data_IF_877826853310
#
_entry.id   IF_877826853310
#
_cell.length_a   1.000
_cell.length_b   1.000
_cell.length_c   1.000
_cell.angle_alpha   90.00
_cell.angle_beta   90.00
_cell.angle_gamma   90.00
#
_symmetry.space_group_name_H-M   'P 1'
#
loop_
_entity.id
_entity.type
_entity.pdbx_description
1 polymer ?
#
# COMPACT_ATOMS: atom_id res chain seq x y z
N UNK A 1 12.98 3.21 -27.06
CA UNK A 1 12.07 2.83 -26.01
C UNK A 1 13.06 2.28 -24.88
N UNK A 2 12.69 2.27 -23.94
CA UNK A 2 13.50 1.52 -22.48
C UNK A 2 12.10 0.68 -21.72
N UNK A 3 12.85 -0.44 -21.51
CA UNK A 3 12.09 -1.17 -20.34
C UNK A 3 12.15 -0.13 -18.73
N UNK A 4 10.77 0.10 -18.52
CA UNK A 4 10.80 0.78 -17.40
C UNK A 4 9.90 0.04 -16.37
N UNK A 5 10.22 -0.13 -15.03
CA UNK A 5 10.08 -1.45 -14.04
C UNK A 5 9.57 -0.52 -12.74
N UNK A 6 8.87 -0.10 -12.42
CA UNK A 6 8.29 0.58 -11.20
C UNK A 6 8.51 -0.14 -10.15
N UNK A 7 9.51 0.39 -9.28
CA UNK A 7 9.08 -0.36 -7.51
C UNK A 7 7.70 0.05 -6.82
N UNK A 8 7.25 1.25 -6.67
CA UNK A 8 6.64 2.03 -6.11
C UNK A 8 5.15 2.50 -6.64
N UNK A 9 5.18 2.89 -7.61
CA UNK A 9 3.93 3.10 -8.45
C UNK A 9 2.59 2.54 -8.05
N UNK A 10 1.90 2.68 -7.44
CA UNK A 10 0.32 1.71 -7.08
C UNK A 10 -0.40 2.38 -7.81
N UNK A 11 -1.05 3.78 -8.54
CA UNK A 11 -2.13 4.24 -9.75
C UNK A 11 -1.75 3.83 -10.62
N UNK A 12 -2.98 3.35 -11.49
CA UNK A 12 -2.93 2.71 -12.15
C UNK A 12 -2.65 2.91 -13.95
N UNK A 13 -2.38 4.69 -14.14
CA UNK A 13 -1.68 5.43 -15.38
C UNK A 13 0.02 5.34 -15.50
N UNK A 14 0.08 4.38 -13.93
CA UNK A 14 2.05 3.74 -13.87
C UNK A 14 1.84 3.20 -15.36
N UNK A 15 1.01 1.65 -15.53
CA UNK A 15 1.26 1.21 -16.30
C UNK A 15 -0.14 0.79 -17.41
N UNK A 16 -1.28 1.71 -17.07
CA UNK A 16 -1.80 1.76 -18.51
C UNK A 16 -1.65 3.22 -19.02
N UNK A 17 -2.08 3.41 -19.85
CA UNK A 17 -2.33 4.65 -20.79
C UNK A 17 -4.03 5.48 -20.75
N UNK A 18 -3.72 6.29 -20.97
CA UNK A 18 -5.47 6.96 -21.24
C UNK A 18 -6.44 6.21 -21.90
N UNK A 19 -6.45 5.05 -22.39
CA UNK A 19 -7.59 4.69 -23.06
C UNK A 19 -7.86 3.05 -21.67
N UNK A 20 -6.76 2.84 -20.96
CA UNK A 20 -6.52 1.71 -19.75
C UNK A 20 -6.21 0.46 -20.68
N UNK A 21 -5.33 0.80 -21.68
CA UNK A 21 -4.83 -0.06 -22.46
C UNK A 21 -2.81 0.07 -21.75
N UNK A 22 -2.11 -1.51 -21.61
CA UNK A 22 -0.91 -1.70 -21.19
C UNK A 22 -0.34 -0.96 -22.22
N UNK A 23 0.55 -0.44 -21.56
CA UNK A 23 1.98 -0.13 -21.80
C UNK A 23 2.90 -1.11 -21.76
N UNK A 24 3.79 -1.13 -23.16
CA UNK A 24 4.04 -2.40 -23.66
C UNK A 24 5.38 -2.37 -22.85
N UNK A 25 6.06 -1.28 -22.43
CA UNK A 25 7.58 -1.18 -22.34
C UNK A 25 7.51 -0.37 -20.52
N UNK A 26 6.45 -0.65 -19.74
CA UNK A 26 6.37 0.07 -18.64
C UNK A 26 5.44 -1.69 -17.62
N UNK A 27 6.05 -1.68 -16.64
CA UNK A 27 5.91 -3.11 -15.46
C UNK A 27 5.87 -1.92 -13.97
N UNK A 28 5.48 -2.73 -13.04
CA UNK A 28 5.56 -3.13 -11.79
C UNK A 28 6.12 -4.06 -11.31
N UNK A 29 6.26 -3.69 -9.49
CA UNK A 29 6.70 -4.75 -8.70
C UNK A 29 5.52 -4.58 -7.82
N UNK A 30 5.48 -3.55 -7.05
CA UNK A 30 4.10 -3.40 -6.44
C UNK A 30 2.51 -4.10 -6.50
N UNK A 31 1.39 -3.71 -5.81
CA UNK A 31 0.37 -4.05 -6.12
C UNK A 31 -0.04 -2.97 -6.62
N UNK A 32 -1.46 -2.63 -7.30
CA UNK A 32 -2.36 -1.53 -7.56
C UNK A 32 -2.81 -0.96 -6.47
N UNK A 33 -3.58 0.21 -6.36
CA UNK A 33 -4.67 0.84 -5.65
C UNK A 33 -5.40 0.51 -5.82
N UNK A 34 -6.12 -0.71 -6.61
CA UNK A 34 -7.41 -1.37 -6.41
C UNK A 34 -6.97 -2.52 -6.18
N UNK A 35 -6.23 -3.05 -6.22
CA UNK A 35 -6.00 -4.67 -5.24
C UNK A 35 -5.32 -4.00 -3.61
N UNK A 36 -4.98 -3.08 -3.71
CA UNK A 36 -4.77 -2.40 -2.42
C UNK A 36 -6.12 -2.61 -1.18
N UNK A 37 -6.97 -1.35 -2.16
CA UNK A 37 -8.63 -0.86 -1.65
C UNK A 37 -8.97 -2.50 -1.56
N UNK A 38 -8.88 -3.12 -2.28
CA UNK A 38 -9.78 -4.95 -1.83
C UNK A 38 -9.39 -5.55 -1.20
N UNK A 39 -7.92 -5.75 -0.61
CA UNK A 39 -7.25 -5.92 0.47
C UNK A 39 -7.71 -5.55 1.85
N UNK A 40 -7.71 -3.55 2.00
CA UNK A 40 -8.10 -3.15 2.97
C UNK A 40 -9.66 -3.64 3.27
N UNK A 41 -10.42 -3.56 2.63
CA UNK A 41 -12.03 -3.69 2.54
C UNK A 41 -12.15 -5.08 3.20
N UNK A 42 -11.50 -6.32 2.68
CA UNK A 42 -11.12 -7.91 3.15
C UNK A 42 -10.68 -7.71 4.19
N UNK A 43 -9.68 -7.01 4.89
CA UNK A 43 -9.35 -6.78 6.18
C UNK A 43 -10.53 -6.18 7.11
N UNK A 44 -10.94 -5.24 6.65
CA UNK A 44 -12.03 -4.48 7.54
C UNK A 44 -12.94 -5.23 7.66
N UNK A 45 -13.47 -5.73 6.62
CA UNK A 45 -15.25 -6.68 6.94
C UNK A 45 -14.92 -8.17 7.49
N UNK A 46 -13.18 -9.11 7.38
CA UNK A 46 -13.17 -10.19 7.95
C UNK A 46 -12.74 -10.62 9.10
N UNK A 47 -11.76 -9.39 9.30
CA UNK A 47 -10.43 -9.09 10.28
C UNK A 47 -11.37 -8.46 11.17
N UNK A 48 -11.60 -7.37 11.51
CA UNK A 48 -12.18 -6.19 12.52
C UNK A 48 -13.57 -6.07 12.19
N UNK A 49 -14.37 -6.72 11.71
CA UNK A 49 -15.87 -7.43 11.83
C UNK A 49 -16.62 -6.20 11.42
N UNK A 50 -15.81 -5.05 10.71
CA UNK A 50 -16.47 -3.81 10.73
C UNK A 50 -18.06 -4.06 9.35
N UNK A 51 -18.63 -3.45 9.69
CA UNK A 51 -20.22 -3.12 8.88
C UNK A 51 -20.39 -1.85 8.63
N UNK A 52 -19.80 -0.82 9.07
CA UNK A 52 -19.82 0.77 8.82
C UNK A 52 -18.35 1.50 8.55
N UNK A 53 -18.54 1.77 7.34
CA UNK A 53 -16.62 2.71 7.16
C UNK A 53 -16.96 4.01 7.21
N UNK A 54 -15.97 4.74 7.58
CA UNK A 54 -15.86 6.27 7.20
C UNK A 54 -14.58 6.58 6.36
N UNK A 55 -14.81 7.73 5.72
CA UNK A 55 -13.66 7.96 4.68
C UNK A 55 -13.58 9.68 4.73
N UNK A 56 -11.80 9.92 5.05
CA UNK A 56 -11.66 11.11 4.97
C UNK A 56 -10.29 10.88 3.89
N UNK A 57 -10.47 12.33 3.03
CA UNK A 57 -9.11 12.07 1.95
C UNK A 57 -9.21 13.42 0.90
N UNK A 58 -8.12 13.43 0.97
CA UNK A 58 -8.03 14.75 -0.42
C UNK A 58 -8.11 14.39 -1.52
N UNK A 59 -9.18 15.24 -2.26
CA UNK A 59 -9.62 14.85 -3.66
C UNK A 59 -9.21 15.14 -4.86
N UNK A 60 -7.90 16.21 -4.86
CA UNK A 60 -6.93 16.71 -5.40
C UNK A 60 -5.94 15.70 -5.53
N UNK A 61 -5.26 15.13 -4.89
CA UNK A 61 -4.22 14.68 -4.83
C UNK A 61 -4.93 12.92 -5.23
N UNK A 62 -3.96 12.43 -6.42
CA UNK A 62 -4.44 11.46 -7.06
C UNK A 62 -4.74 9.99 -6.12
N UNK A 63 -3.72 9.73 -5.81
CA UNK A 63 -3.72 8.48 -4.56
C UNK A 63 -4.34 8.18 -3.91
N UNK A 64 -4.85 9.39 -3.14
CA UNK A 64 -5.71 9.27 -2.05
C UNK A 64 -7.71 9.06 -2.76
N UNK A 65 -7.75 9.69 -3.36
CA UNK A 65 -8.94 9.92 -4.41
C UNK A 65 -9.27 8.50 -4.40
N UNK A 66 -8.21 7.98 -5.59
CA UNK A 66 -8.35 6.30 -6.11
C UNK A 66 -7.92 5.33 -4.80
N UNK A 67 -7.87 5.42 -3.75
CA UNK A 67 -7.67 4.54 -2.71
C UNK A 67 -9.08 4.79 -2.32
N UNK A 68 -9.26 6.06 -1.72
CA UNK A 68 -11.01 6.34 -1.15
C UNK A 68 -11.97 5.46 -1.94
N UNK A 69 -11.53 5.45 -3.17
CA UNK A 69 -13.07 5.48 -4.40
C UNK A 69 -12.73 3.91 -4.57
N UNK A 70 -12.42 3.13 -4.42
CA UNK A 70 -11.84 1.59 -4.59
C UNK A 70 -12.39 1.10 -3.12
N UNK A 71 -11.66 1.82 -2.46
CA UNK A 71 -11.87 1.29 -0.71
C UNK A 71 -13.34 0.75 -0.78
N UNK A 72 -13.65 2.27 -0.95
CA UNK A 72 -15.76 2.04 -1.14
C UNK A 72 -16.51 1.25 -1.60
N UNK A 73 -16.17 1.08 -2.71
CA UNK A 73 -16.65 -0.01 -3.73
C UNK A 73 -16.18 -1.24 -3.32
N UNK A 74 -15.01 -1.66 -2.90
CA UNK A 74 -14.83 -2.49 -2.42
C UNK A 74 -15.81 -3.23 -0.95
N UNK A 75 -15.80 -2.29 -0.35
CA UNK A 75 -16.32 -2.58 1.44
C UNK A 75 -17.77 -2.67 0.91
N UNK A 76 -18.24 -1.94 0.61
CA UNK A 76 -19.79 -1.98 -0.20
C UNK A 76 -19.98 -3.26 -0.74
N UNK A 77 -19.37 -3.47 -1.85
CA UNK A 77 -19.48 -4.96 -2.26
C UNK A 77 -18.95 -6.29 -1.57
N UNK A 78 -18.70 -6.15 -0.48
CA UNK A 78 -18.63 -7.23 1.19
C UNK A 78 -20.11 -7.03 1.53
N UNK A 79 -21.22 -6.37 1.26
CA UNK A 79 -22.25 -5.75 2.42
C UNK A 79 -22.24 -5.03 3.30
N UNK A 80 -20.73 -4.42 3.23
CA UNK A 80 -20.28 -2.90 3.85
C UNK A 80 -21.07 -1.59 3.76
N UNK A 81 -21.39 -1.13 4.76
CA UNK A 81 -21.97 0.36 4.52
C UNK A 81 -20.76 1.41 4.66
N UNK A 82 -20.53 2.48 3.61
CA UNK A 82 -19.57 3.51 3.97
C UNK A 82 -20.38 4.73 4.62
N UNK A 83 -20.45 4.93 5.93
CA UNK A 83 -21.81 5.99 6.47
C UNK A 83 -21.10 7.53 6.37
N UNK A 84 -20.07 7.64 6.24
CA UNK A 84 -19.43 8.88 5.72
C UNK A 84 -17.95 8.81 4.55
N UNK A 85 -18.38 10.06 3.59
CA UNK A 85 -17.17 10.08 3.00
C UNK A 85 -16.75 11.49 2.62
N UNK A 86 -15.69 11.47 3.35
CA UNK A 86 -15.48 13.16 3.77
C UNK A 86 -14.18 13.72 2.50
N UNK A 87 -14.22 14.88 2.41
CA UNK A 87 -12.91 15.62 2.10
C UNK A 87 -12.74 17.00 2.83
N UNK A 88 -11.18 17.07 2.17
CA UNK A 88 -10.31 18.10 2.58
C UNK A 88 -9.72 18.84 1.51
N UNK A 89 -9.25 19.77 1.89
CA UNK A 89 -8.38 20.93 0.63
C UNK A 89 -6.68 20.65 1.11
N UNK A 90 -6.18 20.25 0.25
CA UNK A 90 -4.29 20.55 0.21
C UNK A 90 -3.85 21.46 1.04
N UNK A 91 -3.56 21.24 2.27
CA UNK A 91 -3.09 22.75 3.18
C UNK A 91 -3.46 22.66 3.72
N UNK A 92 -5.50 22.68 4.34
CA UNK A 92 -5.70 22.23 5.47
C UNK A 92 -5.26 21.96 6.85
N UNK A 93 -5.85 22.59 8.10
CA UNK A 93 -5.24 22.25 9.04
C UNK A 93 -6.32 22.13 10.49
N UNK A 94 -7.72 22.34 9.97
CA UNK A 94 -8.46 22.31 10.70
C UNK A 94 -9.55 21.39 9.93
N UNK A 95 -9.70 19.77 10.47
CA UNK A 95 -10.86 19.00 9.90
C UNK A 95 -11.76 18.52 11.19
N UNK A 96 -12.12 19.37 11.79
CA UNK A 96 -13.22 19.42 13.03
C UNK A 96 -14.36 19.44 12.25
N UNK A 97 -15.14 20.22 10.92
CA UNK A 97 -16.35 20.23 10.78
C UNK A 97 -16.37 18.63 10.09
N UNK A 98 -15.91 17.73 9.12
CA UNK A 98 -15.55 16.73 8.89
C UNK A 98 -15.35 15.57 10.49
N UNK A 99 -14.61 15.69 11.08
CA UNK A 99 -14.61 14.77 12.04
C UNK A 99 -16.01 14.85 12.60
N UNK A 100 -16.68 15.73 12.80
CA UNK A 100 -18.09 15.50 13.75
C UNK A 100 -18.74 15.18 12.98
N UNK A 101 -18.83 15.62 12.06
CA UNK A 101 -20.11 14.29 11.11
C UNK A 101 -19.26 13.00 11.12
N UNK A 102 -18.49 12.54 10.82
CA UNK A 102 -17.78 10.85 10.90
C UNK A 102 -18.19 10.78 12.48
N UNK A 103 -17.97 11.28 13.71
CA UNK A 103 -18.11 10.71 14.62
C UNK A 103 -20.10 10.78 14.80
N UNK A 104 -20.66 11.37 14.35
CA UNK A 104 -21.91 11.05 14.55
C UNK A 104 -22.41 10.15 13.78
N UNK A 105 -22.26 9.32 12.10
CA UNK A 105 -22.43 8.67 11.75
C UNK A 105 -21.86 7.30 12.51
N UNK A 106 -20.59 7.54 13.96
CA UNK A 106 -20.65 5.71 14.45
C UNK A 106 -20.18 5.05 13.46
N UNK A 107 -19.14 5.43 12.29
CA UNK A 107 -18.31 3.83 11.80
C UNK A 107 -17.43 3.25 12.87
N UNK A 108 -17.57 1.46 12.10
CA UNK A 108 -16.91 0.64 12.90
C UNK A 108 -15.21 1.20 12.54
N UNK A 109 -14.68 1.82 11.49
CA UNK A 109 -13.18 2.02 11.29
C UNK A 109 -13.46 3.33 10.24
N UNK A 110 -12.39 3.17 10.60
CA UNK A 110 -12.32 5.04 9.54
C UNK A 110 -10.73 4.57 8.68
N UNK A 111 -11.03 4.85 7.27
CA UNK A 111 -9.98 5.07 6.13
C UNK A 111 -9.55 6.17 6.26
N UNK A 112 -8.03 6.19 6.07
CA UNK A 112 -7.39 7.63 5.68
C UNK A 112 -6.41 7.72 5.31
N UNK A 113 -6.48 7.29 3.77
CA UNK A 113 -5.61 7.36 2.70
C UNK A 113 -5.14 8.69 2.71
N UNK A 114 -4.36 9.17 3.62
CA UNK A 114 -2.96 10.30 3.48
C UNK A 114 -1.85 10.00 3.71
N UNK A 115 -1.63 11.32 3.42
CA UNK A 115 0.19 11.18 3.64
C UNK A 115 0.89 11.30 5.13
N UNK A 116 1.93 10.90 5.32
CA UNK A 116 2.40 11.10 6.83
C UNK A 116 2.44 12.21 7.69
N UNK A 117 2.66 13.04 6.77
CA UNK A 117 3.11 14.82 7.22
C UNK A 117 1.26 15.46 7.90
N UNK A 118 0.25 14.63 7.57
CA UNK A 118 -1.47 14.93 7.72
C UNK A 118 -1.82 13.85 8.82
N UNK A 119 -1.37 12.89 8.98
CA UNK A 119 -1.85 11.92 9.74
C UNK A 119 -2.27 12.48 11.27
N UNK A 120 -1.27 12.31 11.97
CA UNK A 120 -0.76 12.62 13.61
C UNK A 120 -2.35 13.79 13.75
N UNK A 121 -2.05 14.71 12.84
CA UNK A 121 -2.95 16.11 13.23
C UNK A 121 -4.25 15.61 12.64
N UNK A 122 -4.91 15.06 12.21
CA UNK A 122 -6.17 14.03 11.35
C UNK A 122 -6.31 12.95 12.75
N UNK A 123 -5.87 12.22 13.08
CA UNK A 123 -6.02 11.47 13.95
C UNK A 123 -6.27 11.97 15.68
N UNK A 124 -5.79 13.39 15.85
CA UNK A 124 -5.75 14.04 17.26
C UNK A 124 -6.76 14.26 16.84
N UNK A 125 -7.42 15.42 16.15
CA UNK A 125 -8.55 15.88 16.33
C UNK A 125 -9.86 15.18 15.73
N UNK A 126 -9.87 13.78 14.82
CA UNK A 126 -10.62 12.60 14.97
C UNK A 126 -10.91 12.26 16.83
N UNK A 127 -9.91 11.92 17.56
CA UNK A 127 -9.73 11.51 18.84
C UNK A 127 -10.57 12.72 19.65
N UNK A 128 -10.57 13.71 19.65
CA UNK A 128 -10.68 15.07 19.77
C UNK A 128 -12.39 15.26 19.66
N UNK A 129 -12.76 15.06 18.83
CA UNK A 129 -14.08 15.00 17.84
C UNK A 129 -14.85 13.75 18.65
N UNK A 130 -14.71 12.82 18.96
CA UNK A 130 -15.04 11.87 19.93
C UNK A 130 -15.21 10.30 18.64
N UNK A 131 -14.32 10.64 17.90
CA UNK A 131 -14.43 8.92 17.31
C UNK A 131 -13.49 7.80 18.28
N UNK A 132 -13.80 7.03 17.95
CA UNK A 132 -13.71 5.58 18.58
C UNK A 132 -12.86 4.72 17.62
N UNK A 133 -13.08 4.88 16.73
CA UNK A 133 -13.04 3.41 15.63
C UNK A 133 -11.69 3.65 15.02
N UNK A 134 -11.08 2.62 15.10
CA UNK A 134 -9.51 2.36 14.66
C UNK A 134 -9.72 2.91 13.14
N UNK A 135 -8.05 3.29 12.43
CA UNK A 135 -8.09 3.93 11.29
C UNK A 135 -7.30 2.87 11.24
N UNK A 136 -7.78 2.57 9.41
CA UNK A 136 -6.73 2.13 8.38
C UNK A 136 -6.29 2.94 7.39
N UNK A 137 -4.91 2.85 7.37
CA UNK A 137 -4.53 3.63 6.57
C UNK A 137 -4.26 2.81 5.07
N UNK A 138 -3.62 3.42 3.89
CA UNK A 138 -3.18 2.89 2.93
C UNK A 138 -1.04 2.76 3.14
N UNK A 139 -0.63 2.04 2.23
CA UNK A 139 0.63 1.57 1.81
C UNK A 139 1.68 3.44 2.54
N UNK A 140 1.18 3.92 2.19
CA UNK A 140 1.49 5.57 2.30
C UNK A 140 1.97 5.98 3.71
N UNK A 141 1.24 5.09 4.56
CA UNK A 141 1.77 4.86 6.17
C UNK A 141 2.73 4.04 6.30
N UNK A 142 3.63 3.63 5.52
CA UNK A 142 4.92 2.68 5.50
C UNK A 142 6.34 4.17 6.56
N UNK A 143 6.03 4.92 6.40
CA UNK A 143 6.72 6.01 6.51
C UNK A 143 7.17 5.58 8.12
N UNK A 144 8.86 5.37 8.34
CA UNK A 144 9.03 5.66 9.47
C UNK A 144 9.18 7.02 10.48
N UNK A 145 8.93 8.04 10.23
CA UNK A 145 8.16 9.81 10.43
C UNK A 145 7.32 9.53 11.25
N UNK A 146 6.16 8.01 11.19
CA UNK A 146 5.12 8.55 11.70
C UNK A 146 5.28 7.72 13.32
N UNK A 147 6.56 7.58 13.63
CA UNK A 147 7.08 6.40 14.74
C UNK A 147 7.50 8.07 15.64
N UNK A 148 7.46 9.09 15.39
CA UNK A 148 7.18 10.37 16.07
C UNK A 148 6.51 10.71 16.72
N UNK A 149 4.99 9.84 16.19
CA UNK A 149 3.49 10.55 16.86
C UNK A 149 3.20 9.76 16.95
N UNK A 150 3.74 8.10 17.78
CA UNK A 150 3.52 7.05 17.90
C UNK A 150 2.05 7.05 19.05
N UNK A 151 2.03 7.81 19.80
CA UNK A 151 0.79 7.86 20.80
C UNK A 151 -0.29 8.42 19.50
N UNK A 152 -0.22 9.79 18.94
CA UNK A 152 -1.58 9.78 17.59
C UNK A 152 -2.05 8.60 17.11
N UNK A 153 -1.04 7.71 16.89
CA UNK A 153 -1.00 6.17 15.76
C UNK A 153 -1.67 5.32 16.29
N UNK A 154 -1.38 5.12 17.46
CA UNK A 154 -1.18 3.72 18.28
C UNK A 154 -2.59 3.16 18.20
N UNK A 155 -2.64 1.56 17.71
CA UNK A 155 -3.47 1.35 17.64
C UNK A 155 -4.03 1.12 16.32
N UNK A 156 -3.91 2.06 15.08
CA UNK A 156 -4.29 2.41 13.75
C UNK A 156 -3.41 1.00 12.87
N UNK A 157 -4.18 0.43 12.17
CA UNK A 157 -3.55 -0.91 11.13
C UNK A 157 -3.59 0.08 9.49
N UNK A 158 -2.42 -0.69 9.20
CA UNK A 158 -1.93 0.02 7.12
C UNK A 158 -1.46 -1.55 6.84
N UNK A 159 -1.59 -1.04 5.32
CA UNK A 159 -1.02 -1.91 4.53
C UNK A 159 0.30 -1.42 3.75
N UNK A 160 1.24 -2.61 3.95
CA UNK A 160 2.83 -2.42 3.36
C UNK A 160 2.85 -3.77 2.45
N UNK A 161 4.11 -3.58 1.61
CA UNK A 161 4.31 -4.62 0.81
C UNK A 161 5.32 -5.32 1.15
N UNK A 162 5.96 -4.93 3.08
CA UNK A 162 7.07 -6.15 2.90
C UNK A 162 7.07 -6.59 4.13
N UNK A 163 7.58 -7.42 5.06
CA UNK A 163 7.69 -7.53 6.59
C UNK A 163 9.19 -7.91 6.51
N UNK A 164 9.86 -7.02 7.19
CA UNK A 164 11.07 -7.37 7.75
C UNK A 164 11.04 -8.60 8.96
N UNK A 165 10.26 -9.12 9.46
CA UNK A 165 10.59 -10.02 10.59
C UNK A 165 9.74 -11.46 10.08
N UNK A 166 9.45 -11.31 8.99
CA UNK A 166 9.20 -12.65 8.06
C UNK A 166 10.44 -13.72 7.92
N UNK A 167 10.30 -14.76 8.34
CA UNK A 167 10.77 -16.21 8.75
C UNK A 167 11.67 -16.33 7.61
N UNK A 168 11.62 -16.08 6.68
CA UNK A 168 11.76 -16.79 4.96
C UNK A 168 13.66 -16.28 5.17
N UNK A 169 14.19 -17.12 5.13
CA UNK A 169 16.27 -16.77 4.75
C UNK A 169 16.70 -15.85 3.73
N UNK A 170 15.68 -15.55 2.25
CA UNK A 170 16.44 -14.73 1.98
C UNK A 170 15.56 -13.01 2.58
N UNK A 171 14.56 -13.14 3.75
CA UNK A 171 14.38 -11.52 4.43
C UNK A 171 15.85 -11.34 5.59
N UNK A 172 15.84 -12.53 5.76
CA UNK A 172 16.66 -12.29 6.91
C UNK A 172 18.11 -11.53 6.48
N UNK A 173 18.45 -12.81 5.32
CA UNK A 173 19.41 -12.19 5.06
C UNK A 173 19.53 -10.70 3.92
N UNK A 174 18.39 -10.30 3.12
CA UNK A 174 18.45 -8.48 2.82
C UNK A 174 18.64 -8.13 3.88
N UNK A 175 17.70 -7.70 4.81
CA UNK A 175 17.51 -7.40 6.44
C UNK A 175 19.12 -7.24 6.66
N UNK A 176 19.94 -8.38 6.80
CA UNK A 176 21.10 -8.29 7.91
C UNK A 176 21.79 -7.56 7.17
N UNK A 177 21.85 -7.57 5.64
CA UNK A 177 23.30 -7.14 4.70
C UNK A 177 22.71 -5.21 4.53
N UNK A 178 21.11 -5.05 4.70
CA UNK A 178 20.71 -3.52 4.56
C UNK A 178 21.42 -3.22 6.30
N UNK A 179 21.13 -3.58 7.03
CA UNK A 179 21.29 -3.38 8.80
C UNK A 179 22.81 -3.14 8.66
N UNK A 180 23.98 -3.47 8.19
CA UNK A 180 25.07 -3.69 7.95
C UNK A 180 26.04 -2.90 7.24
N UNK A 181 24.96 -2.05 5.83
CA UNK A 181 25.38 -1.10 5.09
C UNK A 181 25.07 0.30 5.81
N UNK A 182 23.95 -0.02 6.47
CA UNK A 182 23.29 1.47 6.25
C UNK A 182 22.75 1.55 8.54
N UNK A 183 24.19 1.45 9.17
CA UNK A 183 23.88 1.78 10.49
C UNK A 183 22.82 1.14 11.20
N UNK A 184 22.70 -0.16 10.96
CA UNK A 184 21.69 -0.55 11.45
C UNK A 184 19.75 -0.36 11.30
N UNK A 185 20.15 0.74 10.62
CA UNK A 185 18.50 0.81 9.81
C UNK A 185 17.57 -0.46 9.47
N UNK A 186 16.78 -0.11 9.72
CA UNK A 186 15.77 -1.63 9.09
C UNK A 186 15.16 -1.29 7.63
N UNK A 187 15.39 -2.27 7.01
CA UNK A 187 14.81 -1.88 5.19
C UNK A 187 13.10 -1.30 5.46
N UNK A 188 12.92 -0.58 4.92
CA UNK A 188 11.60 -0.35 4.25
C UNK A 188 11.09 -0.67 3.44
N UNK A 189 9.63 -0.42 3.02
CA UNK A 189 9.01 -0.97 1.79
C UNK A 189 9.76 -0.46 0.45
N UNK A 190 10.15 0.52 0.43
CA UNK A 190 10.73 0.81 -0.54
C UNK A 190 12.33 0.38 -1.14
N UNK A 191 12.95 0.57 -0.51
CA UNK A 191 14.44 -1.11 -0.67
C UNK A 191 14.06 -2.24 -0.68
N UNK A 192 12.83 -2.72 0.19
CA UNK A 192 12.87 -4.13 -0.41
C UNK A 192 11.88 -4.20 -1.93
N UNK A 193 11.24 -3.75 -2.28
CA UNK A 193 10.64 -3.24 -3.40
C UNK A 193 11.62 -3.24 -5.13
N UNK A 194 13.07 -2.05 -4.38
CA UNK A 194 13.47 -1.91 -5.29
C UNK A 194 14.40 -3.19 -5.55
N UNK A 195 14.73 -3.76 -4.06
CA UNK A 195 15.51 -5.04 -4.16
C UNK A 195 15.30 -5.77 -4.96
N UNK A 196 14.14 -6.15 -5.31
CA UNK A 196 13.16 -7.29 -6.03
C UNK A 196 13.09 -6.88 -7.65
N UNK A 197 13.05 -5.89 -7.38
CA UNK A 197 12.93 -5.05 -9.15
C UNK A 197 14.15 -5.21 -9.46
N UNK A 198 15.62 -4.71 -9.23
CA UNK A 198 16.88 -5.64 -9.77
C UNK A 198 16.98 -6.58 -9.71
N UNK A 199 16.43 -7.95 -8.97
CA UNK A 199 16.65 -9.10 -9.37
C UNK A 199 15.91 -9.35 -10.50
N UNK A 200 14.68 -9.10 -10.59
CA UNK A 200 13.56 -9.42 -11.64
C UNK A 200 14.47 -8.51 -12.98
N UNK A 201 14.93 -7.58 -12.93
CA UNK A 201 15.78 -7.12 -14.15
C UNK A 201 16.47 -8.18 -14.29
N UNK A 202 17.44 -8.75 -13.09
CA UNK A 202 18.61 -9.17 -13.30
C UNK A 202 18.61 -10.84 -13.97
N UNK A 203 17.02 -11.53 -14.26
CA UNK A 203 16.71 -12.38 -14.54
C UNK A 203 16.26 -12.51 -15.68
N UNK A 204 15.52 -11.29 -16.37
CA UNK A 204 15.18 -10.80 -17.25
C UNK A 204 16.36 -10.51 -18.41
N UNK A 205 17.64 -9.66 -17.64
CA UNK A 205 19.04 -9.78 -18.72
C UNK A 205 19.53 -11.53 -18.72
N UNK A 206 19.42 -12.15 -17.77
CA UNK A 206 20.50 -13.50 -17.96
C UNK A 206 19.93 -14.90 -19.31
N UNK A 207 17.96 -14.08 -18.76
CA UNK A 207 17.44 -15.13 -19.88
C UNK A 207 17.27 -14.72 -21.34
N UNK A 208 17.22 -13.23 -21.58
CA UNK A 208 17.48 -12.40 -22.75
C UNK A 208 18.62 -13.46 -24.04
N UNK A 209 17.87 -13.27 -24.96
CA UNK A 209 18.80 -13.52 -26.22
C UNK A 209 20.00 -13.08 -26.67
N UNK A 210 19.98 -11.27 -26.04
CA UNK A 210 20.92 -10.57 -26.47
C UNK A 210 20.69 -9.47 -25.32
N UNK A 211 21.46 -8.10 -25.72
CA UNK A 211 21.76 -7.27 -24.14
C UNK A 211 20.81 -6.16 -25.59
N UNK A 212 19.89 -6.52 -26.54
CA UNK A 212 19.40 -5.22 -26.75
C UNK A 212 17.94 -4.81 -26.16
N UNK A 213 17.40 -4.06 -25.96
CA UNK A 213 16.27 -3.47 -25.57
C UNK A 213 15.02 -4.50 -25.65
N UNK A 214 14.72 -4.68 -26.48
CA UNK A 214 13.62 -5.40 -27.02
C UNK A 214 13.71 -6.81 -26.75
N UNK A 215 14.79 -7.81 -26.53
CA UNK A 215 15.11 -8.78 -25.99
C UNK A 215 14.92 -8.45 -24.58
N UNK A 216 15.81 -8.14 -24.24
CA UNK A 216 15.05 -7.68 -22.38
C UNK A 216 13.87 -7.45 -21.69
N UNK A 217 13.11 -6.65 -22.53
CA UNK A 217 11.93 -6.59 -22.67
C UNK A 217 11.03 -7.63 -22.63
N UNK A 218 10.95 -8.41 -23.85
CA UNK A 218 10.80 -9.78 -24.18
C UNK A 218 10.72 -10.44 -23.21
N UNK A 219 12.02 -10.60 -22.65
CA UNK A 219 12.74 -11.36 -21.78
C UNK A 219 11.64 -11.33 -20.33
N UNK A 220 11.90 -10.39 -20.11
CA UNK A 220 10.89 -9.69 -18.66
C UNK A 220 9.22 -10.09 -19.02
N UNK A 221 9.03 -9.76 -20.20
CA UNK A 221 7.37 -10.37 -20.61
C UNK A 221 7.18 -11.69 -20.21
N UNK A 222 7.97 -12.50 -20.23
CA UNK A 222 7.89 -13.89 -20.17
C UNK A 222 8.02 -14.63 -18.45
N UNK A 223 8.41 -13.44 -17.63
CA UNK A 223 8.35 -13.73 -16.57
C UNK A 223 7.02 -14.14 -16.00
N UNK A 224 6.68 -15.22 -15.11
CA UNK A 224 5.10 -15.86 -15.16
C UNK A 224 5.21 -15.44 -13.34
N UNK A 225 6.29 -15.38 -12.83
CA UNK A 225 6.19 -15.42 -10.89
C UNK A 225 7.94 -15.06 -10.47
N UNK A 226 7.68 -14.44 -9.58
CA UNK A 226 9.04 -14.19 -8.81
C UNK A 226 9.02 -14.16 -7.45
N UNK A 227 9.98 -15.07 -6.65
CA UNK A 227 10.09 -15.23 -5.04
C UNK A 227 10.62 -14.15 -4.45
N UNK A 228 10.43 -13.18 -4.18
CA UNK A 228 11.39 -11.89 -3.70
C UNK A 228 11.27 -12.09 -2.44
N UNK A 229 11.90 -10.75 -1.78
CA UNK A 229 12.06 -10.76 -0.60
C UNK A 229 10.34 -9.96 0.35
N UNK A 230 9.90 -9.00 -0.81
CA UNK A 230 8.28 -8.78 -0.96
C UNK A 230 7.44 -9.99 -0.98
N UNK A 231 7.84 -11.04 0.01
CA UNK A 231 6.95 -11.94 -1.03
C UNK A 231 6.86 -11.90 -2.77
N UNK A 232 6.01 -13.06 -3.04
CA UNK A 232 5.54 -14.11 -4.58
C UNK A 232 5.14 -12.62 -5.03
N UNK A 233 5.41 -12.66 -6.40
CA UNK A 233 4.90 -11.42 -7.09
C UNK A 233 4.83 -12.46 -8.55
N UNK A 234 3.40 -12.53 -8.99
CA UNK A 234 3.28 -13.17 -10.04
C UNK A 234 2.48 -12.22 -11.03
N UNK A 235 3.41 -12.13 -12.53
CA UNK A 235 2.45 -12.18 -14.15
C UNK A 235 1.88 -12.86 -14.36
N UNK A 236 0.31 -12.67 -14.22
CA UNK A 236 -0.72 -13.43 -15.20
C UNK A 236 -0.52 -13.15 -16.29
N UNK A 237 -0.23 -14.11 -17.35
CA UNK A 237 -0.37 -13.62 -18.82
C UNK A 237 0.51 -12.60 -19.50
N UNK A 238 1.44 -12.46 -19.02
CA UNK A 238 2.20 -10.87 -18.95
C UNK A 238 2.07 -9.89 -18.62
N UNK A 239 0.68 -9.87 -17.96
CA UNK A 239 0.41 -8.65 -17.73
C UNK A 239 1.32 -7.49 -16.80
N UNK A 240 1.25 -6.40 -17.54
CA UNK A 240 2.75 -5.39 -16.31
C UNK A 240 1.96 -5.10 -14.74
N UNK A 241 1.28 -5.95 -14.37
CA UNK A 241 0.51 -4.81 -12.77
C UNK A 241 0.83 -6.64 -11.98
N UNK A 242 1.88 -6.97 -11.31
CA UNK A 242 1.46 -7.99 -10.46
C UNK A 242 0.54 -8.35 -9.83
N UNK A 243 -0.03 -9.98 -9.48
CA UNK A 243 -0.78 -10.31 -8.16
C UNK A 243 0.37 -10.42 -7.16
N UNK A 244 -0.08 -10.02 -5.54
CA UNK A 244 0.49 -10.23 -4.70
C UNK A 244 0.03 -10.06 -3.49
N UNK A 245 0.33 -10.56 -2.81
CA UNK A 245 0.04 -10.80 -1.07
C UNK A 245 0.18 -9.13 -0.05
N UNK A 246 -1.26 -8.54 0.10
CA UNK A 246 -0.56 -7.14 1.04
C UNK A 246 -0.43 -7.64 2.42
N UNK A 247 0.72 -7.19 2.77
CA UNK A 247 1.12 -7.22 4.22
C UNK A 247 0.26 -6.12 5.12
N UNK A 248 -0.65 -6.18 6.16
CA UNK A 248 -1.06 -6.00 7.29
C UNK A 248 -0.38 -5.68 8.76
N UNK A 249 0.47 -4.38 8.82
CA UNK A 249 0.69 -3.99 10.27
C UNK A 249 0.22 -3.25 10.86
N UNK A 250 0.50 -2.96 12.12
CA UNK A 250 -0.25 -2.23 13.44
C UNK A 250 0.71 -1.39 13.75
N UNK A 251 0.14 0.16 13.88
CA UNK A 251 1.50 0.63 15.30
C UNK A 251 0.90 0.17 16.65
N UNK A 252 1.81 -0.03 17.44
CA UNK A 252 1.27 -1.05 18.99
C UNK A 252 2.51 -0.58 19.40
N UNK A 253 2.39 0.17 20.76
CA UNK A 253 3.08 0.64 21.84
C UNK A 253 4.35 1.00 21.20
N UNK A 254 4.21 2.08 20.34
CA UNK A 254 5.48 2.70 19.71
C UNK A 254 6.37 1.95 19.09
N UNK A 255 6.10 1.21 18.15
CA UNK A 255 6.54 -0.04 17.02
C UNK A 255 5.40 -0.15 16.35
N UNK A 256 5.89 -0.26 14.63
CA UNK A 256 5.02 -1.21 14.23
C UNK A 256 5.40 -2.89 14.07
N UNK A 257 4.42 -3.45 14.22
CA UNK A 257 3.89 -5.05 14.33
C UNK A 257 3.47 -5.52 12.93
N UNK A 258 3.85 -6.49 12.88
CA UNK A 258 2.89 -7.63 11.59
C UNK A 258 1.76 -7.91 12.18
N UNK A 259 0.71 -8.16 11.54
CA UNK A 259 -0.61 -8.52 11.81
C UNK A 259 -1.14 -9.85 10.94
N UNK A 260 -0.90 -9.90 9.69
CA UNK A 260 -1.08 -10.79 8.78
C UNK A 260 -0.96 -10.13 7.59
N UNK A 261 -1.17 -10.86 6.34
CA UNK A 261 -1.24 -11.57 5.22
C UNK A 261 -2.76 -11.46 4.93
N UNK A 262 -3.00 -10.72 3.68
CA UNK A 262 -3.85 -10.67 2.99
C UNK A 262 -4.11 -10.89 1.46
N UNK A 263 -4.30 -12.47 1.12
CA UNK A 263 -4.45 -12.98 -0.33
C UNK A 263 -4.85 -12.52 -1.41
N UNK A 264 -4.80 -12.25 -2.69
CA UNK A 264 -5.74 -12.01 -3.72
C UNK A 264 -6.84 -13.04 -3.22
N UNK A 265 -8.11 -12.58 -3.82
CA UNK A 265 -9.21 -13.87 -4.23
C UNK A 265 -8.78 -14.08 -5.62
#
# INVERSE_FOLDING_TARGET
KTLLISPWGTAPRVTLDDTGAPRTWVYRTCFTDAFQGSALAKFAAAYMKATKAAVLYNPASEAPKSQAELLKKEFEGRGGQVVAFETYAAGDKDFSAQWKRIAEAAPDVVFLPSYYGEIPEQIRQARAAGVKAPFLGSDTWTNSELLKSAAEVDGAFFCAHYNPDAMEDKVGIFRGAYENRYDKEVPDDGAALTYDTLYLLKQALETATSDDREAVREAFSKISSFDGVTGRIVFKGGAPDPVKSVVIKQFKAGKISFVTNIDPD
#
